data_IF_925734704982
#
_entry.id   IF_925734704982
#
_cell.length_a   1.000
_cell.length_b   1.000
_cell.length_c   1.000
_cell.angle_alpha   90.00
_cell.angle_beta   90.00
_cell.angle_gamma   90.00
#
_symmetry.space_group_name_H-M   'P 1'
#
loop_
_entity.id
_entity.type
_entity.pdbx_description
1 polymer ?
#
# COMPACT_ATOMS: atom_id res chain seq x y z
N UNK A 1 -4.75 0.59 -20.32
CA UNK A 1 -4.14 0.19 -19.42
C UNK A 1 -3.82 -1.21 -20.23
N UNK A 2 -3.30 -1.80 -21.00
CA UNK A 2 -2.60 -3.05 -21.90
C UNK A 2 -2.48 -3.73 -20.93
N UNK A 3 -2.97 -4.57 -20.53
CA UNK A 3 -2.17 -6.11 -19.30
C UNK A 3 -1.77 -5.85 -19.83
N UNK A 4 -0.19 -6.00 -19.15
CA UNK A 4 0.84 -7.36 -18.90
C UNK A 4 0.50 -8.66 -18.83
N UNK A 5 0.68 -9.18 -20.00
CA UNK A 5 0.64 -10.97 -19.90
C UNK A 5 1.08 -11.45 -18.40
N UNK A 6 1.46 -11.31 -17.19
CA UNK A 6 1.71 -11.93 -15.78
C UNK A 6 2.08 -13.58 -16.31
N UNK A 7 1.03 -14.20 -17.43
CA UNK A 7 1.43 -15.93 -17.35
C UNK A 7 2.87 -16.08 -17.57
N UNK A 8 3.41 -16.98 -16.62
CA UNK A 8 5.16 -17.73 -16.53
C UNK A 8 4.59 -18.73 -17.87
N UNK A 9 5.43 -18.75 -19.06
CA UNK A 9 5.74 -19.58 -19.83
C UNK A 9 6.83 -20.36 -19.80
N UNK A 10 6.98 -22.18 -20.37
CA UNK A 10 8.49 -22.71 -20.49
C UNK A 10 9.57 -21.88 -21.03
N UNK A 11 9.04 -20.67 -21.78
CA UNK A 11 10.01 -20.31 -22.54
C UNK A 11 10.56 -18.59 -21.92
N UNK A 12 10.07 -18.23 -20.60
CA UNK A 12 10.41 -17.16 -19.86
C UNK A 12 11.88 -17.51 -19.79
N UNK A 13 12.91 -16.64 -19.50
CA UNK A 13 14.04 -16.53 -18.84
C UNK A 13 14.26 -16.42 -16.88
N UNK A 14 15.14 -16.71 -16.44
CA UNK A 14 14.51 -15.66 -14.79
C UNK A 14 14.11 -15.00 -14.77
N UNK A 15 14.59 -13.71 -15.76
CA UNK A 15 14.49 -12.35 -15.55
C UNK A 15 13.46 -12.22 -16.16
N UNK A 16 12.25 -12.70 -17.16
CA UNK A 16 11.41 -12.53 -17.29
C UNK A 16 10.39 -12.75 -16.27
N UNK A 17 10.21 -13.73 -15.42
CA UNK A 17 9.87 -14.70 -14.55
C UNK A 17 9.83 -13.78 -13.63
N UNK A 18 11.12 -13.03 -13.15
CA UNK A 18 11.40 -12.28 -12.10
C UNK A 18 10.21 -11.00 -12.20
N UNK A 19 10.40 -10.48 -13.54
CA UNK A 19 9.63 -9.37 -14.15
C UNK A 19 8.00 -9.37 -13.79
N UNK A 20 7.44 -10.51 -14.66
CA UNK A 20 6.16 -10.67 -13.81
C UNK A 20 5.73 -11.20 -12.37
N UNK A 21 6.38 -11.61 -11.74
CA UNK A 21 5.92 -11.71 -10.63
C UNK A 21 5.97 -10.09 -10.10
N UNK A 22 7.17 -9.36 -10.43
CA UNK A 22 7.44 -8.01 -9.82
C UNK A 22 5.90 -7.49 -10.49
N UNK A 23 5.67 -7.43 -11.56
CA UNK A 23 3.91 -6.77 -11.91
C UNK A 23 2.92 -7.09 -11.26
N UNK A 24 3.04 -8.63 -10.72
CA UNK A 24 1.73 -8.99 -10.04
C UNK A 24 1.89 -8.50 -8.60
N UNK A 25 2.83 -8.73 -8.20
CA UNK A 25 3.46 -7.87 -6.62
C UNK A 25 3.01 -6.44 -6.61
N UNK A 26 3.14 -5.82 -7.39
CA UNK A 26 3.17 -4.16 -7.53
C UNK A 26 1.60 -3.96 -7.81
N UNK A 27 0.77 -5.08 -8.76
CA UNK A 27 -0.67 -4.60 -8.61
C UNK A 27 -1.59 -4.86 -7.31
N UNK A 28 -0.63 -6.08 -6.52
CA UNK A 28 -1.84 -6.41 -5.33
C UNK A 28 -1.05 -5.35 -4.49
N UNK A 29 -0.38 -4.61 -4.31
CA UNK A 29 0.49 -3.65 -3.17
C UNK A 29 -0.94 -2.31 -3.56
N UNK A 30 -0.44 -1.79 -4.90
CA UNK A 30 -1.75 -0.84 -5.29
C UNK A 30 -3.00 -1.11 -4.98
N UNK A 31 -3.71 -2.09 -5.29
CA UNK A 31 -5.04 -2.64 -4.15
C UNK A 31 -5.01 -2.48 -3.54
N UNK A 32 -4.38 -3.04 -2.66
CA UNK A 32 -3.91 -2.65 -1.28
C UNK A 32 -3.99 -1.70 -0.60
N UNK A 33 -3.40 -0.70 -1.20
CA UNK A 33 -3.70 0.56 -0.53
C UNK A 33 -4.70 1.31 -1.11
N UNK A 34 -5.41 1.32 -2.33
CA UNK A 34 -6.71 1.79 -2.30
C UNK A 34 -7.61 1.18 -1.46
N UNK A 35 -7.63 -0.01 -0.85
CA UNK A 35 -8.49 -0.45 0.03
C UNK A 35 -8.06 0.30 1.65
N UNK A 36 -6.84 0.67 1.92
CA UNK A 36 -6.22 0.71 3.05
C UNK A 36 -6.93 2.29 3.33
N UNK A 37 -6.66 3.21 1.95
CA UNK A 37 -7.26 4.38 1.85
C UNK A 37 -9.04 4.23 2.21
N UNK A 38 -9.94 3.49 1.37
CA UNK A 38 -11.22 3.05 2.02
C UNK A 38 -11.23 3.32 2.87
N UNK A 39 -10.65 2.37 4.02
CA UNK A 39 -10.70 1.86 5.34
C UNK A 39 -10.76 2.82 6.39
N UNK A 40 -8.90 3.54 5.73
CA UNK A 40 -9.01 4.95 6.64
C UNK A 40 -9.90 6.33 6.64
N UNK A 41 -10.97 6.06 5.51
CA UNK A 41 -11.75 6.95 5.45
C UNK A 41 -13.22 6.54 6.40
N UNK A 42 -13.47 5.44 6.49
CA UNK A 42 -14.30 5.13 7.46
C UNK A 42 -13.91 5.31 8.80
N UNK A 43 -12.72 4.98 9.06
CA UNK A 43 -12.23 5.04 9.96
C UNK A 43 -12.14 6.39 10.66
N UNK A 44 -11.79 7.03 10.05
CA UNK A 44 -11.86 8.63 10.66
C UNK A 44 -13.48 9.00 10.62
N UNK A 45 -14.35 8.91 9.59
CA UNK A 45 -16.00 8.95 9.92
C UNK A 45 -16.30 8.13 11.44
N UNK A 46 -16.08 7.29 11.89
CA UNK A 46 -16.39 6.29 13.04
C UNK A 46 -16.36 7.66 14.19
N UNK A 47 -14.78 7.80 14.21
CA UNK A 47 -14.49 8.94 14.99
C UNK A 47 -14.86 10.44 14.82
N UNK A 48 -15.37 11.02 13.84
CA UNK A 48 -16.24 12.13 14.07
C UNK A 48 -17.54 11.93 14.35
N UNK A 49 -18.47 11.57 13.87
CA UNK A 49 -19.69 11.19 13.48
C UNK A 49 -20.33 9.84 14.64
N UNK A 50 -19.73 9.22 15.56
CA UNK A 50 -20.44 7.88 15.49
C UNK A 50 -20.17 8.06 17.52
N UNK A 51 -18.68 8.41 17.81
CA UNK A 51 -18.15 8.12 18.77
C UNK A 51 -18.43 9.72 19.67
N UNK A 52 -19.36 10.65 19.09
CA UNK A 52 -19.54 12.04 20.00
C UNK A 52 -18.56 12.10 21.09
N UNK A 53 -17.55 12.33 20.68
CA UNK A 53 -16.59 12.53 21.99
C UNK A 53 -15.95 12.08 22.84
N UNK A 54 -16.43 10.66 23.09
CA UNK A 54 -16.45 9.17 24.03
C UNK A 54 -15.00 9.01 24.26
N UNK A 55 -13.89 9.01 22.55
CA UNK A 55 -12.82 9.04 22.48
C UNK A 55 -12.30 10.83 22.26
N UNK A 56 -11.57 10.82 23.19
CA UNK A 56 -10.66 12.16 22.81
C UNK A 56 -9.56 11.80 21.66
N UNK A 57 -10.40 12.00 20.34
CA UNK A 57 -10.37 11.65 19.20
C UNK A 57 -9.26 12.62 18.06
N UNK A 58 -9.31 13.70 18.79
CA UNK A 58 -8.49 14.80 17.72
C UNK A 58 -7.36 14.59 17.10
N UNK A 59 -6.42 13.91 18.48
CA UNK A 59 -4.89 13.50 17.90
C UNK A 59 -5.29 12.16 17.17
N UNK A 60 -5.90 10.97 17.14
CA UNK A 60 -6.16 10.09 16.72
C UNK A 60 -7.11 10.39 15.26
N UNK A 61 -7.32 11.40 15.25
CA UNK A 61 -7.61 11.86 13.70
C UNK A 61 -7.06 12.20 12.88
N UNK A 62 -5.88 13.30 13.35
CA UNK A 62 -5.23 13.72 12.96
C UNK A 62 -4.01 12.76 12.67
N UNK A 63 -3.59 11.46 13.18
CA UNK A 63 -2.74 10.33 13.13
C UNK A 63 -3.60 9.73 11.78
N UNK A 64 -4.77 9.14 12.09
CA UNK A 64 -5.53 8.73 10.51
C UNK A 64 -5.13 10.00 9.33
N UNK A 65 -5.86 11.04 9.27
CA UNK A 65 -5.40 11.44 8.16
C UNK A 65 -4.10 11.88 7.77
N UNK A 66 -2.73 12.05 8.72
CA UNK A 66 -1.69 11.96 8.31
C UNK A 66 -1.31 10.37 7.53
N UNK A 67 -1.66 9.30 8.07
CA UNK A 67 -2.04 8.00 7.34
C UNK A 67 -2.40 7.78 6.19
N UNK A 68 -3.46 8.80 6.04
CA UNK A 68 -4.47 8.42 4.97
C UNK A 68 -3.09 9.51 3.80
N UNK A 69 -2.71 10.86 3.66
CA UNK A 69 -2.11 11.68 3.50
C UNK A 69 -0.94 10.59 2.44
N UNK A 70 -0.17 9.80 3.45
CA UNK A 70 0.96 9.17 3.32
C UNK A 70 0.47 7.82 2.27
N UNK A 71 -0.52 7.18 2.32
CA UNK A 71 -1.21 6.15 1.88
C UNK A 71 -0.93 6.31 0.01
N UNK A 72 -1.41 8.21 0.07
CA UNK A 72 -1.93 8.74 -1.30
C UNK A 72 -0.59 8.92 -2.16
N UNK A 73 0.63 9.31 -1.04
CA UNK A 73 1.78 9.53 -2.04
C UNK A 73 2.35 8.41 -2.38
N UNK A 74 2.25 7.39 -1.48
CA UNK A 74 2.53 6.39 -1.87
C UNK A 74 2.09 5.18 -2.82
N UNK A 75 0.97 5.51 -2.83
CA UNK A 75 -0.17 4.80 -3.90
C UNK A 75 0.14 5.78 -5.31
N UNK A 76 0.21 6.85 -5.44
CA UNK A 76 0.87 7.75 -6.66
C UNK A 76 2.06 7.51 -7.36
N UNK A 77 3.34 7.53 -6.19
CA UNK A 77 4.63 6.52 -6.56
C UNK A 77 4.53 5.37 -7.01
N UNK A 78 3.59 4.17 -6.80
CA UNK A 78 3.31 3.23 -7.21
C UNK A 78 2.56 3.36 -8.50
N UNK A 79 1.63 4.18 -8.81
CA UNK A 79 1.30 4.51 -10.43
C UNK A 79 2.01 4.87 -11.20
N UNK A 80 2.84 5.65 -10.72
CA UNK A 80 4.00 6.43 -11.36
C UNK A 80 5.00 4.97 -11.81
N UNK A 81 5.38 4.05 -11.12
CA UNK A 81 6.24 3.59 -11.44
C UNK A 81 5.60 2.14 -11.99
N UNK A 82 4.40 1.61 -11.72
CA UNK A 82 3.83 0.92 -12.45
C UNK A 82 3.46 0.94 -14.37
N UNK A 83 3.99 2.59 -14.73
CA UNK A 83 3.41 2.71 -15.59
C UNK A 83 4.76 3.34 -16.40
N UNK A 84 5.59 3.61 -15.82
CA UNK A 84 7.71 3.62 -16.47
C UNK A 84 7.93 1.90 -16.57
N UNK A 85 7.47 0.90 -15.79
CA UNK A 85 7.61 -0.43 -16.39
C UNK A 85 7.05 -0.83 -17.60
N UNK A 86 6.29 0.06 -18.61
CA UNK A 86 6.00 -0.47 -20.00
C UNK A 86 7.39 -0.15 -20.76
N UNK A 87 8.46 0.31 -20.64
CA UNK A 87 9.65 0.31 -20.70
C UNK A 87 10.67 -0.69 -20.86
N UNK A 88 10.51 -1.49 -19.85
CA UNK A 88 11.40 -2.39 -19.69
C UNK A 88 11.13 -3.39 -20.78
N UNK A 89 10.27 -3.33 -21.86
CA UNK A 89 10.34 -4.21 -22.87
C UNK A 89 11.09 -3.84 -23.94
N UNK A 90 11.62 -2.41 -23.61
CA UNK A 90 13.23 -1.86 -24.36
C UNK A 90 14.46 -1.95 -23.47
N UNK A 91 14.28 -2.80 -22.63
CA UNK A 91 15.96 -3.39 -22.09
C UNK A 91 16.31 -4.58 -22.87
N UNK A 92 17.37 -3.80 -23.72
CA UNK A 92 18.80 -4.70 -24.42
C UNK A 92 19.61 -5.52 -23.75
N UNK A 93 20.09 -5.01 -22.32
CA UNK A 93 21.31 -5.76 -21.41
C UNK A 93 20.13 -5.85 -19.86
N UNK A 94 21.00 -7.04 -19.35
CA UNK A 94 20.77 -7.17 -18.24
C UNK A 94 20.69 -6.19 -16.84
N UNK A 95 21.65 -5.33 -17.23
CA UNK A 95 21.70 -3.90 -16.47
C UNK A 95 20.51 -2.92 -16.21
N UNK A 96 20.29 -3.14 -17.46
CA UNK A 96 18.82 -2.11 -17.80
C UNK A 96 17.67 -2.46 -16.98
N UNK A 97 17.50 -4.09 -16.99
CA UNK A 97 16.61 -5.14 -16.18
C UNK A 97 16.88 -4.85 -14.32
N UNK A 98 18.30 -4.76 -14.49
CA UNK A 98 18.80 -4.56 -12.60
C UNK A 98 18.03 -3.44 -12.51
N UNK A 99 18.31 -2.31 -13.15
CA UNK A 99 17.71 -0.89 -12.21
C UNK A 99 16.34 -0.98 -12.18
N UNK A 100 15.22 -1.90 -13.00
CA UNK A 100 13.70 -1.95 -12.53
C UNK A 100 13.72 -2.66 -11.39
N UNK A 101 14.65 -3.77 -11.05
CA UNK A 101 14.40 -5.15 -10.06
C UNK A 101 14.90 -4.14 -8.75
N UNK A 102 15.94 -3.17 -8.92
CA UNK A 102 15.82 -2.56 -7.61
C UNK A 102 15.25 -1.76 -7.18
N UNK A 103 14.79 -0.99 -8.62
CA UNK A 103 13.31 -0.10 -8.16
C UNK A 103 12.37 -0.82 -7.64
N UNK A 104 12.26 -1.65 -7.21
CA UNK A 104 10.76 -2.67 -6.93
C UNK A 104 11.31 -3.03 -5.86
N UNK A 105 11.79 -3.05 -5.65
CA UNK A 105 13.15 -3.90 -4.03
C UNK A 105 12.68 -2.51 -2.89
N UNK A 106 12.92 -1.11 -3.78
CA UNK A 106 13.16 -0.20 -2.65
C UNK A 106 11.18 0.10 -2.77
N UNK A 107 10.49 -0.24 -3.25
CA UNK A 107 8.94 -0.30 -3.67
C UNK A 107 8.34 -1.14 -2.35
N UNK A 108 9.02 -2.01 -2.68
CA UNK A 108 9.05 -3.15 -1.58
C UNK A 108 8.70 -2.63 -0.07
N UNK A 109 10.19 -2.37 0.02
CA UNK A 109 10.38 -1.82 1.62
C UNK A 109 9.42 -1.03 2.33
N UNK A 110 9.04 0.12 0.71
CA UNK A 110 8.56 1.40 1.22
C UNK A 110 7.07 0.71 1.75
N UNK A 111 6.09 -0.13 1.01
CA UNK A 111 4.73 -0.76 1.08
C UNK A 111 5.04 -1.75 2.26
N UNK A 112 5.77 -2.39 2.72
CA UNK A 112 6.17 -2.94 3.74
C UNK A 112 6.45 -2.27 4.88
N UNK A 113 6.88 -1.21 4.94
CA UNK A 113 7.04 -0.19 6.03
C UNK A 113 5.22 0.39 6.63
N UNK A 114 5.29 1.04 5.20
CA UNK A 114 3.74 1.86 5.32
C UNK A 114 2.75 0.87 6.17
N UNK A 115 2.41 -0.47 5.53
CA UNK A 115 1.56 -1.52 6.07
C UNK A 115 1.91 -1.75 7.66
N UNK A 116 2.47 -1.68 7.90
CA UNK A 116 3.12 -2.07 9.50
C UNK A 116 2.63 -0.98 10.48
N UNK A 117 3.07 -0.04 9.80
CA UNK A 117 3.07 1.10 10.82
C UNK A 117 1.54 1.77 10.60
N UNK A 118 0.71 1.10 9.04
CA UNK A 118 -1.10 1.53 9.62
C UNK A 118 -1.40 0.52 9.82
N UNK A 119 -1.17 -1.04 10.58
CA UNK A 119 -1.82 -1.99 11.29
C UNK A 119 -1.42 -1.22 12.67
N UNK A 120 -0.30 -1.11 13.17
CA UNK A 120 0.32 -0.71 14.44
C UNK A 120 -0.61 0.66 15.07
N UNK A 121 -1.24 2.02 14.05
CA UNK A 121 -2.02 2.70 13.83
C UNK A 121 -3.08 2.10 14.51
N UNK A 122 -4.04 1.24 13.37
CA UNK A 122 -5.30 0.59 13.34
C UNK A 122 -5.49 -0.13 14.93
N UNK A 123 -4.56 -1.16 15.53
CA UNK A 123 -4.31 -2.01 16.66
C UNK A 123 -4.41 -1.12 17.49
N UNK A 124 -3.80 0.20 17.63
CA UNK A 124 -3.59 0.90 19.15
C UNK A 124 -4.95 1.66 19.22
N UNK A 125 -5.81 2.22 17.98
CA UNK A 125 -7.09 2.67 18.21
C UNK A 125 -8.19 1.76 18.42
N UNK A 126 -8.37 0.45 17.95
CA UNK A 126 -9.40 -1.09 18.65
C UNK A 126 -8.76 -1.00 19.66
N UNK A 127 -7.89 -1.06 20.47
CA UNK A 127 -7.07 -1.75 21.77
C UNK A 127 -7.58 0.04 22.30
N UNK A 128 -7.77 0.98 22.20
CA UNK A 128 -8.18 2.10 22.85
C UNK A 128 -9.96 2.37 22.95
N UNK A 129 -10.72 1.85 21.64
CA UNK A 129 -12.25 1.48 21.86
C UNK A 129 -12.29 0.46 22.90
N UNK A 130 -11.92 -0.90 22.18
CA UNK A 130 -11.91 -1.81 23.17
C UNK A 130 -12.44 -1.73 25.27
N UNK A 131 -11.02 -1.05 25.59
CA UNK A 131 -10.92 -0.48 26.69
C UNK A 131 -11.77 0.46 27.29
N UNK A 132 -12.38 1.27 26.47
CA UNK A 132 -13.36 2.39 26.79
C UNK A 132 -14.93 1.49 26.57
N UNK A 133 -14.94 0.90 25.77
CA UNK A 133 -16.32 -0.18 25.85
C UNK A 133 -16.52 -1.09 26.97
N UNK A 134 -15.67 -1.53 27.44
CA UNK A 134 -15.65 -2.51 28.89
C UNK A 134 -15.53 -1.86 30.02
N UNK A 135 -15.41 -0.30 29.82
CA UNK A 135 -15.63 0.92 30.71
C UNK A 135 -17.03 1.19 31.35
N UNK A 136 -18.07 0.80 30.02
CA UNK A 136 -19.02 1.31 30.03
C UNK A 136 -20.17 0.64 29.90
N UNK A 137 -19.61 -0.83 30.42
CA UNK A 137 -21.06 -2.44 30.57
C UNK A 137 -20.49 -2.40 31.95
#
# INVERSE_FOLDING_TARGET
MTTENNEIFHHDTDIDVTHKINSVELNNWMSHLKYIKKELVNLIGLCTNELNGKLDDAEVIERFNKKKSENEILLDALVKYSNSRIDIAECEDTQCDMVYIKEHESYRRSYLYHLDKYRRLKDEFFNKAQGKFSLLS
#
